data_IF_839037370298
#
_entry.id   IF_839037370298
#
_cell.length_a   1.000
_cell.length_b   1.000
_cell.length_c   1.000
_cell.angle_alpha   90.00
_cell.angle_beta   90.00
_cell.angle_gamma   90.00
#
_symmetry.space_group_name_H-M   'P 1'
#
loop_
_entity.id
_entity.type
_entity.pdbx_description
1 polymer ?
#
# COMPACT_ATOMS: atom_id res chain seq x y z
N UNK A 1 15.58 -1.40 -32.61
CA UNK A 1 15.43 -2.04 -31.59
C UNK A 1 16.69 -2.32 -31.04
N UNK A 2 17.09 -1.76 -29.73
CA UNK A 2 18.18 -1.83 -28.85
C UNK A 2 17.65 -2.01 -27.95
N UNK A 3 18.04 -3.26 -26.91
CA UNK A 3 18.75 -3.31 -25.89
C UNK A 3 19.31 -2.14 -24.99
N UNK A 4 19.25 -2.18 -24.13
CA UNK A 4 19.89 -1.50 -22.99
C UNK A 4 19.98 -1.88 -22.09
N UNK A 5 21.25 -3.07 -21.87
CA UNK A 5 21.77 -3.57 -21.09
C UNK A 5 22.84 -2.70 -19.77
N UNK A 6 22.24 -2.85 -18.80
CA UNK A 6 22.76 -2.40 -17.88
C UNK A 6 23.29 -3.52 -16.46
N UNK A 7 24.88 -2.99 -17.22
CA UNK A 7 25.86 -3.65 -16.08
C UNK A 7 26.08 -3.18 -14.45
N UNK A 8 25.55 -3.82 -13.78
CA UNK A 8 25.59 -3.63 -12.24
C UNK A 8 27.33 -4.01 -12.13
N UNK A 9 28.16 -2.87 -11.70
CA UNK A 9 29.57 -2.93 -11.02
C UNK A 9 29.64 -1.52 -10.04
N UNK A 10 30.24 -2.27 -9.50
CA UNK A 10 30.57 -1.33 -8.13
C UNK A 10 31.05 -0.03 -8.11
N UNK A 11 30.34 1.04 -7.73
CA UNK A 11 31.13 2.48 -7.84
C UNK A 11 31.20 3.02 -8.91
N UNK A 12 30.12 3.07 -9.95
CA UNK A 12 29.82 4.60 -10.64
C UNK A 12 28.47 4.24 -11.53
N UNK A 13 27.74 4.96 -11.39
CA UNK A 13 26.74 5.43 -12.55
C UNK A 13 27.67 6.34 -13.55
N UNK A 14 27.99 5.88 -14.64
CA UNK A 14 27.98 6.73 -15.80
C UNK A 14 26.69 6.61 -16.89
N UNK A 15 25.94 7.80 -16.91
CA UNK A 15 25.10 7.76 -18.07
C UNK A 15 25.17 8.14 -19.21
N UNK A 16 25.43 7.76 -20.47
CA UNK A 16 25.43 8.07 -21.29
C UNK A 16 24.08 8.81 -22.28
N UNK A 17 24.44 10.45 -22.47
CA UNK A 17 23.62 11.07 -22.98
C UNK A 17 23.39 11.31 -24.38
N UNK A 18 22.36 10.98 -24.70
CA UNK A 18 21.52 11.23 -26.11
C UNK A 18 21.06 12.27 -26.02
N UNK A 19 20.77 13.51 -26.70
CA UNK A 19 19.93 14.64 -27.45
C UNK A 19 18.76 13.97 -27.50
N UNK A 20 17.79 15.35 -26.63
CA UNK A 20 16.25 15.11 -27.41
C UNK A 20 15.33 14.42 -26.19
N UNK A 21 15.83 13.87 -24.95
CA UNK A 21 14.59 13.78 -23.98
C UNK A 21 14.34 14.39 -22.84
N UNK A 22 13.73 15.18 -22.21
CA UNK A 22 14.08 15.87 -21.14
C UNK A 22 13.52 14.88 -19.87
N UNK A 23 13.98 13.69 -19.29
CA UNK A 23 14.14 12.73 -18.10
C UNK A 23 14.43 13.60 -16.87
N UNK A 24 13.37 14.03 -16.06
CA UNK A 24 13.72 14.11 -14.62
C UNK A 24 14.37 13.05 -13.91
N UNK A 25 15.60 12.76 -13.77
CA UNK A 25 16.13 12.34 -12.62
C UNK A 25 15.85 12.47 -10.90
N UNK A 26 15.14 11.28 -10.67
CA UNK A 26 14.70 12.07 -9.44
C UNK A 26 16.54 10.53 -8.57
N UNK A 27 17.63 10.39 -8.29
CA UNK A 27 18.76 9.71 -7.66
C UNK A 27 17.39 9.19 -6.18
N UNK A 28 17.33 7.97 -6.39
CA UNK A 28 16.47 6.98 -5.23
C UNK A 28 18.12 6.59 -4.84
N UNK A 29 18.06 7.30 -3.62
CA UNK A 29 19.42 6.10 -2.61
C UNK A 29 19.33 4.91 -2.41
N UNK A 30 19.64 4.29 -2.83
CA UNK A 30 19.77 2.60 -2.87
C UNK A 30 19.42 2.41 -0.84
N UNK A 31 18.40 1.69 -0.43
CA UNK A 31 18.33 1.00 1.48
C UNK A 31 18.17 -0.23 0.25
N UNK A 32 19.12 -1.21 1.07
CA UNK A 32 19.31 -2.83 0.92
C UNK A 32 17.86 -3.34 1.65
N UNK A 33 16.52 -3.77 0.88
CA UNK A 33 15.34 -4.28 1.35
C UNK A 33 15.27 -5.32 -0.63
N UNK A 34 15.65 -6.39 -0.95
CA UNK A 34 15.21 -7.15 -1.76
C UNK A 34 13.75 -7.27 -2.35
N UNK A 35 14.29 -7.16 -3.69
CA UNK A 35 13.10 -7.84 -4.53
C UNK A 35 11.88 -7.14 -4.43
N UNK A 36 11.12 -7.14 -3.89
CA UNK A 36 9.87 -6.58 -3.29
C UNK A 36 9.43 -4.59 -4.12
N UNK A 37 10.52 -4.11 -4.19
CA UNK A 37 10.16 -2.56 -5.04
C UNK A 37 10.57 -2.66 -5.93
N UNK A 38 11.04 -3.42 -6.95
CA UNK A 38 11.19 -3.68 -8.09
C UNK A 38 9.87 -3.19 -9.01
N UNK A 39 8.12 -3.84 -8.75
CA UNK A 39 7.34 -3.84 -9.16
C UNK A 39 6.48 -2.26 -8.50
N UNK A 40 6.88 -1.59 -7.88
CA UNK A 40 6.26 -0.39 -7.17
C UNK A 40 6.60 1.03 -8.29
N UNK A 41 7.97 0.74 -8.65
CA UNK A 41 8.31 1.74 -9.37
C UNK A 41 7.55 1.99 -11.20
N UNK A 42 7.09 1.03 -11.13
CA UNK A 42 5.59 0.85 -12.20
C UNK A 42 4.27 1.66 -12.61
N UNK A 43 3.85 2.19 -11.54
CA UNK A 43 2.98 2.22 -11.10
C UNK A 43 2.63 3.88 -12.34
N UNK A 44 1.75 3.81 -13.24
CA UNK A 44 1.38 4.87 -13.96
C UNK A 44 0.87 5.45 -13.48
N UNK A 45 0.87 7.32 -13.84
CA UNK A 45 0.46 8.21 -13.41
C UNK A 45 -1.49 8.18 -13.03
N UNK A 46 -1.77 7.60 -13.33
CA UNK A 46 -3.61 7.20 -13.47
C UNK A 46 -3.58 6.62 -11.77
N UNK A 47 -2.70 5.63 -11.50
CA UNK A 47 -3.11 5.20 -10.30
C UNK A 47 -3.03 6.05 -8.95
N UNK A 48 -4.04 6.40 -8.49
CA UNK A 48 -3.67 7.13 -7.36
C UNK A 48 -3.82 6.83 -5.90
N UNK A 49 -5.27 5.29 -6.13
CA UNK A 49 -5.51 4.80 -5.35
C UNK A 49 -4.97 3.21 -4.74
N UNK A 50 -4.73 2.70 -3.61
CA UNK A 50 -4.17 1.35 -3.57
C UNK A 50 -4.88 0.83 -2.32
N UNK A 51 -4.79 -0.50 -2.40
CA UNK A 51 -5.19 -1.32 -1.13
C UNK A 51 -4.20 -2.29 -0.55
N UNK A 52 -4.25 -1.94 0.56
CA UNK A 52 -3.64 -3.13 1.65
C UNK A 52 -4.46 -4.27 2.25
N UNK A 53 -4.17 -5.24 1.38
CA UNK A 53 -4.42 -6.63 2.18
C UNK A 53 -3.74 -7.06 3.13
N UNK A 54 -4.70 -7.47 4.30
CA UNK A 54 -3.67 -7.37 5.85
C UNK A 54 -4.22 -8.84 6.15
N UNK A 55 -4.07 -9.44 6.87
CA UNK A 55 -4.20 -11.04 7.77
C UNK A 55 -3.91 -10.88 9.08
N UNK A 56 -4.96 -10.40 9.85
CA UNK A 56 -4.80 -10.76 11.23
C UNK A 56 -4.52 -12.17 11.73
N UNK A 57 -3.77 -12.92 12.43
CA UNK A 57 -3.91 -14.36 12.68
C UNK A 57 -4.47 -14.85 14.04
N UNK A 58 -4.26 -13.77 15.32
CA UNK A 58 -4.92 -13.89 15.85
C UNK A 58 -6.14 -12.62 16.56
N UNK A 59 -7.15 -12.50 17.09
CA UNK A 59 -7.71 -11.21 18.11
C UNK A 59 -6.80 -10.44 18.51
N UNK A 60 -6.78 -9.57 18.03
CA UNK A 60 -6.13 -8.20 18.59
C UNK A 60 -6.70 -6.81 19.03
N UNK A 61 -6.02 -6.81 20.78
CA UNK A 61 -6.46 -5.34 20.94
C UNK A 61 -5.79 -4.42 21.04
N UNK A 62 -6.17 -3.37 20.16
CA UNK A 62 -5.50 -2.30 19.51
C UNK A 62 -5.15 -0.68 19.80
N UNK A 63 -4.57 -0.07 20.53
CA UNK A 63 -4.78 1.50 20.76
C UNK A 63 -4.39 2.19 19.45
N UNK A 64 -5.49 2.93 19.02
CA UNK A 64 -5.59 3.96 17.41
C UNK A 64 -5.37 5.20 18.35
N UNK A 65 -4.09 5.65 18.75
CA UNK A 65 -3.95 6.82 19.19
C UNK A 65 -4.90 7.73 20.35
N UNK A 66 -5.44 8.88 19.26
CA UNK A 66 -6.18 9.46 20.59
C UNK A 66 -8.21 8.64 20.10
N UNK A 67 -8.04 7.88 19.51
CA UNK A 67 -9.40 7.39 19.01
C UNK A 67 -10.02 6.36 20.22
N UNK A 68 -8.49 5.81 21.14
CA UNK A 68 -8.93 5.09 21.82
C UNK A 68 -8.90 3.31 21.44
N UNK A 69 -9.11 2.48 22.14
CA UNK A 69 -8.87 1.09 22.07
C UNK A 69 -9.99 0.07 21.33
N UNK A 70 -9.73 -0.55 20.60
CA UNK A 70 -10.32 -1.24 19.29
C UNK A 70 -10.29 -2.87 19.55
N UNK A 71 -10.71 -3.17 19.34
CA UNK A 71 -10.61 -5.07 18.99
C UNK A 71 -10.85 -5.82 17.90
N UNK A 72 -9.69 -6.09 17.17
CA UNK A 72 -9.54 -6.61 15.81
C UNK A 72 -9.98 -8.27 16.11
N UNK A 73 -11.01 -8.67 15.20
CA UNK A 73 -11.16 -10.05 14.63
C UNK A 73 -10.11 -10.38 14.14
N UNK A 74 -9.27 -11.97 14.50
CA UNK A 74 -8.92 -12.69 13.54
C UNK A 74 -9.35 -12.66 12.15
N UNK A 75 -8.94 -12.48 10.76
CA UNK A 75 -9.08 -12.50 9.72
C UNK A 75 -8.17 -11.52 8.36
N UNK A 76 -9.42 -11.27 7.76
CA UNK A 76 -8.33 -10.62 6.47
C UNK A 76 -9.30 -9.14 6.70
N UNK A 77 -8.31 -7.95 6.35
CA UNK A 77 -8.68 -6.36 6.11
C UNK A 77 -8.07 -6.11 4.78
N UNK A 78 -8.76 -5.19 4.75
CA UNK A 78 -8.38 -4.44 3.31
C UNK A 78 -8.60 -2.93 4.10
N UNK A 79 -7.59 -2.17 3.84
CA UNK A 79 -7.12 -1.03 4.33
C UNK A 79 -7.29 0.06 2.54
N UNK A 80 -8.22 1.16 2.56
CA UNK A 80 -7.93 2.01 1.91
C UNK A 80 -7.23 3.34 1.71
N UNK A 81 -6.31 3.42 0.82
CA UNK A 81 -5.64 5.13 0.80
C UNK A 81 -5.01 5.41 -0.93
N UNK A 82 -4.97 6.52 -0.52
CA UNK A 82 -5.07 7.30 -1.84
C UNK A 82 -3.72 8.14 -1.71
N UNK A 83 -3.26 8.78 -2.80
CA UNK A 83 -2.19 9.66 -2.95
C UNK A 83 -1.89 10.83 -4.16
N UNK A 84 -2.63 12.00 -3.96
CA UNK A 84 -2.44 12.68 -4.93
C UNK A 84 -0.88 12.50 -6.29
N UNK A 85 0.08 13.29 -5.13
CA UNK A 85 1.31 12.32 -5.60
C UNK A 85 2.25 11.25 -4.85
N UNK A 86 3.33 10.78 -5.61
CA UNK A 86 4.17 9.80 -4.10
C UNK A 86 3.80 8.95 -3.73
N UNK A 87 2.48 7.93 -5.04
CA UNK A 87 2.04 6.73 -3.65
C UNK A 87 2.61 5.67 -3.67
N UNK A 88 3.75 5.53 -4.44
CA UNK A 88 4.89 4.51 -4.31
C UNK A 88 5.65 5.02 -3.25
N UNK A 89 5.96 6.02 -2.81
CA UNK A 89 6.35 6.33 -1.18
C UNK A 89 5.80 6.33 0.20
N UNK A 90 4.52 6.19 -0.31
CA UNK A 90 3.44 6.12 0.68
C UNK A 90 3.26 4.65 0.93
N UNK A 91 3.22 3.80 -0.49
CA UNK A 91 3.52 2.11 0.41
C UNK A 91 4.26 2.15 0.33
N UNK A 92 5.50 2.45 0.10
CA UNK A 92 6.93 1.85 0.66
C UNK A 92 6.85 2.07 2.31
N UNK A 93 6.09 2.98 2.67
CA UNK A 93 6.16 3.80 3.81
C UNK A 93 5.57 2.68 4.89
N UNK A 94 3.92 2.26 4.36
CA UNK A 94 3.62 1.31 4.93
C UNK A 94 4.22 -0.44 5.11
N UNK A 95 4.93 -0.33 4.17
CA UNK A 95 5.46 -1.89 3.87
C UNK A 95 7.35 -1.59 5.12
N UNK A 96 7.30 -0.32 5.78
CA UNK A 96 8.70 -0.25 6.59
C UNK A 96 7.90 -1.13 7.67
N UNK A 97 8.85 -1.68 9.09
CA UNK A 97 9.19 -2.51 10.09
C UNK A 97 8.48 -1.03 10.65
N UNK A 98 9.84 -0.33 10.67
CA UNK A 98 10.54 0.78 11.85
C UNK A 98 9.89 2.16 11.38
N UNK A 99 8.95 2.91 11.38
CA UNK A 99 8.21 3.79 11.55
C UNK A 99 7.69 4.86 12.56
N UNK A 100 7.68 6.22 12.47
CA UNK A 100 6.64 6.39 13.63
C UNK A 100 5.10 6.35 13.39
N UNK A 101 4.68 6.62 14.24
CA UNK A 101 3.00 5.91 14.21
C UNK A 101 2.53 7.53 14.06
N UNK A 102 2.11 7.41 12.86
CA UNK A 102 1.04 9.03 12.16
C UNK A 102 -0.21 8.34 11.58
N UNK A 103 -0.78 7.72 11.04
CA UNK A 103 -1.84 6.72 10.20
C UNK A 103 -2.42 6.27 11.23
N UNK A 104 -3.93 5.91 11.52
CA UNK A 104 -4.79 5.08 12.18
C UNK A 104 -4.25 3.93 11.48
N UNK A 105 -4.06 3.43 10.58
CA UNK A 105 -2.96 1.99 10.13
C UNK A 105 -1.37 1.38 10.46
N UNK A 106 -1.07 2.74 11.03
CA UNK A 106 -0.01 2.35 11.35
C UNK A 106 0.10 1.75 12.61
N UNK A 107 -0.83 2.23 13.72
CA UNK A 107 -1.25 1.72 14.74
C UNK A 107 -1.42 -0.47 14.70
N UNK A 108 -1.97 -0.24 13.55
CA UNK A 108 -2.73 -1.88 13.36
C UNK A 108 -1.71 -2.37 12.62
N UNK A 109 -0.54 -1.98 11.76
CA UNK A 109 -0.07 -3.21 10.93
C UNK A 109 1.33 -3.87 12.25
N UNK A 110 2.02 -3.62 13.34
CA UNK A 110 2.46 -3.98 14.15
C UNK A 110 2.26 -5.42 14.19
N UNK A 111 0.41 -5.38 14.83
CA UNK A 111 -0.64 -6.71 14.88
C UNK A 111 -0.84 -7.69 13.60
N UNK A 112 -0.61 -7.33 12.18
CA UNK A 112 -1.07 -7.60 11.05
C UNK A 112 -0.17 -7.80 9.85
N UNK A 113 -0.24 -8.81 8.91
CA UNK A 113 0.58 -9.17 8.26
C UNK A 113 0.10 -8.17 6.41
N UNK A 114 0.70 -7.77 6.10
CA UNK A 114 0.29 -7.23 4.67
C UNK A 114 0.72 -8.26 3.78
N UNK A 115 -0.73 -9.11 2.76
CA UNK A 115 -0.25 -10.32 2.07
C UNK A 115 0.20 -9.75 0.87
N UNK A 116 -0.71 -8.49 0.62
CA UNK A 116 -0.71 -7.81 -1.24
C UNK A 116 -1.03 -6.59 -0.66
N UNK A 117 -0.26 -5.52 -1.89
CA UNK A 117 -0.97 -4.32 -2.44
C UNK A 117 -1.45 -4.55 -3.95
N UNK A 118 -2.79 -3.40 -3.69
CA UNK A 118 -3.46 -3.49 -4.78
C UNK A 118 -3.59 -2.28 -5.33
N UNK A 119 -3.37 -1.50 -6.47
CA UNK A 119 -3.49 -0.23 -6.97
C UNK A 119 -5.21 -0.06 -8.02
N UNK A 120 -5.56 0.96 -8.34
CA UNK A 120 -6.88 1.34 -8.74
C UNK A 120 -6.73 2.74 -9.45
N UNK A 121 -7.30 3.02 -10.48
CA UNK A 121 -7.26 3.59 -11.04
C UNK A 121 -8.47 4.77 -10.51
N UNK A 122 -9.34 4.06 -9.92
CA UNK A 122 -10.90 4.57 -9.56
C UNK A 122 -10.62 5.85 -8.02
N UNK A 123 -11.09 6.82 -7.66
CA UNK A 123 -10.75 7.58 -6.56
C UNK A 123 -11.31 6.39 -5.43
N UNK A 124 -10.33 6.79 -4.24
CA UNK A 124 -10.63 5.93 -2.91
C UNK A 124 -12.05 6.06 -2.63
N UNK A 125 -13.10 6.69 -2.70
CA UNK A 125 -14.51 7.20 -2.32
C UNK A 125 -15.24 6.44 -3.29
N UNK A 126 -14.75 5.75 -4.50
CA UNK A 126 -15.05 5.10 -5.51
C UNK A 126 -14.69 3.23 -4.91
N UNK A 127 -13.65 3.10 -4.64
CA UNK A 127 -13.30 2.14 -4.12
C UNK A 127 -13.30 1.82 -2.52
N UNK A 128 -13.76 2.91 -1.89
CA UNK A 128 -14.83 2.33 -0.38
C UNK A 128 -15.92 2.34 -0.48
N UNK A 129 -16.33 2.74 -1.45
CA UNK A 129 -17.81 2.65 -1.71
C UNK A 129 -18.49 1.21 -2.40
N UNK A 130 -17.62 0.96 -2.98
CA UNK A 130 -17.92 -0.52 -3.29
C UNK A 130 -17.41 -1.46 -2.63
N UNK A 131 -16.18 -1.41 -1.64
CA UNK A 131 -16.14 -2.61 -0.06
C UNK A 131 -17.31 -2.41 0.80
N UNK A 132 -17.61 -0.88 0.64
CA UNK A 132 -18.82 -0.91 2.12
C UNK A 132 -19.79 -1.89 2.03
N UNK A 133 -20.17 -2.08 0.46
CA UNK A 133 -21.36 -2.71 0.32
C UNK A 133 -21.32 -4.53 0.72
N UNK A 134 -20.35 -5.13 0.18
CA UNK A 134 -19.66 -6.47 0.46
C UNK A 134 -18.99 -6.96 2.12
N UNK A 135 -18.59 -5.69 2.87
CA UNK A 135 -17.61 -6.22 3.95
C UNK A 135 -17.78 -5.47 5.14
N UNK A 136 -17.97 -5.72 5.95
CA UNK A 136 -17.93 -5.05 7.31
C UNK A 136 -16.65 -3.66 7.73
N UNK A 137 -16.65 -2.75 7.74
CA UNK A 137 -16.47 -1.45 8.78
C UNK A 137 -15.89 -2.09 10.43
N UNK A 138 -15.16 -2.47 11.16
CA UNK A 138 -15.23 -3.11 12.05
C UNK A 138 -14.72 -1.64 12.55
N UNK A 139 -14.41 -0.59 12.80
CA UNK A 139 -14.17 0.70 12.99
C UNK A 139 -14.72 1.91 12.64
N UNK A 140 -15.31 2.53 12.98
CA UNK A 140 -16.07 3.75 12.14
C UNK A 140 -14.74 4.96 11.89
N UNK A 141 -14.69 5.60 10.87
CA UNK A 141 -13.87 7.00 10.24
C UNK A 141 -12.24 6.36 10.67
N UNK A 142 -12.50 5.31 10.69
CA UNK A 142 -10.71 4.77 10.41
C UNK A 142 -9.85 5.41 9.07
N UNK A 143 -9.08 5.87 9.07
CA UNK A 143 -8.73 6.60 8.19
C UNK A 143 -9.20 7.27 7.50
N UNK A 144 -10.37 7.80 8.00
CA UNK A 144 -11.17 8.79 7.58
C UNK A 144 -11.80 10.14 8.04
N UNK A 145 -10.92 10.46 9.01
CA UNK A 145 -11.14 11.65 10.19
C UNK A 145 -11.63 12.77 8.92
N UNK A 146 -11.20 12.94 7.74
CA UNK A 146 -10.95 14.01 7.14
C UNK A 146 -11.85 13.96 5.69
N UNK A 147 -12.56 13.23 5.77
CA UNK A 147 -13.68 12.33 4.32
C UNK A 147 -15.36 12.53 4.92
N UNK A 148 -16.09 12.06 4.65
CA UNK A 148 -16.98 12.02 4.46
C UNK A 148 -17.42 10.16 4.20
N UNK A 149 -16.59 9.58 3.98
CA UNK A 149 -16.31 8.09 4.02
C UNK A 149 -16.98 7.18 5.48
N UNK A 150 -17.19 6.28 5.40
CA UNK A 150 -17.77 5.55 6.79
C UNK A 150 -16.50 5.20 7.17
N UNK A 151 -15.63 4.62 6.82
CA UNK A 151 -14.04 3.96 7.02
C UNK A 151 -13.29 3.31 6.01
N UNK A 152 -11.74 3.46 5.62
CA UNK A 152 -11.23 3.14 5.07
C UNK A 152 -10.54 2.10 5.68
N UNK A 153 -10.91 1.47 6.27
CA UNK A 153 -10.80 -0.15 6.64
C UNK A 153 -11.77 -1.24 6.76
N UNK A 154 -11.96 -2.22 6.06
CA UNK A 154 -13.09 -3.36 5.84
C UNK A 154 -12.13 -4.65 6.70
N UNK A 155 -13.34 -5.53 6.57
CA UNK A 155 -13.07 -6.63 7.56
C UNK A 155 -13.82 -7.75 6.64
N UNK A 156 -13.39 -8.90 6.22
CA UNK A 156 -13.92 -10.15 6.08
C UNK A 156 -13.35 -11.25 6.76
N UNK A 157 -14.14 -12.44 7.14
CA UNK A 157 -13.49 -13.80 7.59
C UNK A 157 -12.90 -14.69 6.58
N UNK A 158 -13.04 -14.27 5.18
CA UNK A 158 -12.87 -15.36 4.44
C UNK A 158 -12.19 -14.28 3.82
N UNK A 159 -10.69 -15.47 2.73
CA UNK A 159 -9.89 -14.52 1.83
C UNK A 159 -11.15 -13.69 0.88
N UNK A 160 -10.83 -12.60 0.66
CA UNK A 160 -11.12 -11.94 -0.65
C UNK A 160 -11.12 -12.30 -1.67
N UNK A 161 -12.32 -12.22 -2.87
CA UNK A 161 -11.51 -12.55 -4.12
C UNK A 161 -11.95 -11.00 -4.86
N UNK A 162 -10.55 -10.94 -4.97
CA UNK A 162 -10.00 -9.77 -5.67
C UNK A 162 -10.91 -8.80 -7.08
N UNK A 163 -11.44 -10.60 -8.04
CA UNK A 163 -11.52 -10.22 -9.16
C UNK A 163 -13.59 -9.54 -9.33
N UNK A 164 -13.92 -8.97 -8.23
CA UNK A 164 -14.93 -8.34 -7.44
C UNK A 164 -14.92 -6.75 -7.18
N UNK A 165 -13.66 -6.48 -7.56
CA UNK A 165 -13.47 -5.04 -7.20
C UNK A 165 -12.41 -4.72 -8.70
N UNK A 166 -12.48 -3.60 -8.66
CA UNK A 166 -11.48 -2.76 -10.18
C UNK A 166 -10.26 -2.58 -9.03
N UNK A 167 -9.24 -3.74 -8.51
CA UNK A 167 -8.06 -3.63 -8.18
C UNK A 167 -7.10 -4.34 -9.36
N UNK A 168 -6.24 -3.91 -9.59
CA UNK A 168 -4.77 -4.48 -9.89
C UNK A 168 -3.62 -4.76 -9.28
N UNK A 169 -3.30 -6.41 -8.81
CA UNK A 169 -1.91 -6.44 -8.21
C UNK A 169 -1.10 -5.97 -8.74
N UNK A 170 -0.48 -5.31 -7.53
CA UNK A 170 0.89 -4.00 -7.76
C UNK A 170 1.96 -5.49 -7.13
N UNK A 171 1.57 -5.81 -6.00
CA UNK A 171 2.93 -6.70 -5.69
C UNK A 171 1.93 -8.00 -4.48
N UNK A 172 2.82 -9.48 -4.32
CA UNK A 172 2.55 -9.52 -3.18
C UNK A 172 3.81 -9.61 -2.09
N UNK A 173 3.54 -9.77 -0.60
CA UNK A 173 4.27 -9.17 0.05
C UNK A 173 4.57 -10.67 0.57
N UNK A 174 6.22 -11.16 0.37
CA UNK A 174 6.70 -12.38 1.24
C UNK A 174 7.01 -12.63 2.58
N UNK A 175 6.04 -13.85 3.04
CA UNK A 175 6.12 -13.78 4.36
C UNK A 175 7.61 -13.82 5.34
N UNK A 176 7.81 -12.71 5.99
CA UNK A 176 8.73 -12.56 6.96
C UNK A 176 8.54 -14.43 7.71
N UNK A 177 9.09 -15.24 7.77
CA UNK A 177 9.12 -16.35 8.72
C UNK A 177 9.85 -15.94 10.14
#
# INVERSE_FOLDING_TARGET
MRMILCLYHRKQCNVLRTPGTNFLNSCVSSVHHGSQIKNILLLSSVQRTYCLELVLRKPSTVRIGKRGTFVFRAGYYIYVGSARKNIQQRIARHLRTKKKQFWHIDYLLPYAHIKAVWVSSLSEQRIVALLARDLESPVAKFGASDTTNVSHLFFSRKKLSHTRYPLSLLTHTKKRL
#
